data_IF_467357341828
#
_entry.id   IF_467357341828
#
_cell.length_a   1.000
_cell.length_b   1.000
_cell.length_c   1.000
_cell.angle_alpha   90.00
_cell.angle_beta   90.00
_cell.angle_gamma   90.00
#
_symmetry.space_group_name_H-M   'P 1'
#
loop_
_entity.id
_entity.type
_entity.pdbx_description
1 polymer ?
#
# COMPACT_ATOMS: atom_id res chain seq x y z
N UNK A 1 -88.71 17.81 -18.77
CA UNK A 1 -89.36 17.57 -17.46
C UNK A 1 -88.75 15.96 -17.21
N UNK A 2 -88.24 15.89 -15.98
CA UNK A 2 -88.05 14.67 -14.85
C UNK A 2 -87.50 13.13 -15.38
N UNK A 3 -86.44 12.86 -14.37
CA UNK A 3 -85.88 13.21 -13.19
C UNK A 3 -85.03 12.00 -12.86
N UNK A 4 -83.69 12.13 -12.34
CA UNK A 4 -83.39 11.66 -10.82
C UNK A 4 -82.76 10.09 -11.89
N UNK A 5 -81.32 10.17 -12.00
CA UNK A 5 -80.51 8.84 -10.82
C UNK A 5 -80.70 7.46 -10.66
N UNK A 6 -80.14 6.77 -11.52
CA UNK A 6 -79.73 5.42 -10.71
C UNK A 6 -77.69 5.07 -11.10
N UNK A 7 -77.50 5.05 -9.84
CA UNK A 7 -76.26 4.94 -9.69
C UNK A 7 -76.03 3.36 -9.83
N UNK A 8 -75.16 3.16 -10.72
CA UNK A 8 -74.40 1.66 -11.38
C UNK A 8 -72.72 1.82 -10.97
N UNK A 9 -72.61 1.31 -9.81
CA UNK A 9 -70.72 0.98 -9.32
C UNK A 9 -70.40 0.68 -10.36
N UNK A 10 -69.64 1.14 -11.30
CA UNK A 10 -68.75 0.28 -12.40
C UNK A 10 -67.38 0.45 -11.48
N UNK A 11 -66.72 -0.52 -11.03
CA UNK A 11 -65.22 -1.16 -10.84
C UNK A 11 -64.80 -0.86 -12.08
N UNK A 12 -63.79 0.64 -12.33
CA UNK A 12 -63.10 0.66 -13.71
C UNK A 12 -61.42 1.00 -13.00
N UNK A 13 -60.63 0.33 -13.07
CA UNK A 13 -59.26 0.58 -12.74
C UNK A 13 -58.81 1.70 -12.58
N UNK A 14 -58.82 1.79 -10.72
CA UNK A 14 -57.39 2.85 -10.11
C UNK A 14 -56.31 2.27 -10.79
N UNK A 15 -56.06 3.58 -11.33
CA UNK A 15 -54.49 3.99 -11.73
C UNK A 15 -53.60 3.85 -10.11
N UNK A 16 -53.00 2.76 -10.40
CA UNK A 16 -52.34 1.80 -9.56
C UNK A 16 -50.61 2.55 -9.89
N UNK A 17 -50.72 3.85 -9.90
CA UNK A 17 -49.21 4.42 -9.89
C UNK A 17 -48.45 3.70 -8.91
N UNK A 18 -48.41 2.41 -9.09
CA UNK A 18 -46.91 1.95 -8.63
C UNK A 18 -45.97 2.43 -8.97
N UNK A 19 -45.66 3.52 -9.01
CA UNK A 19 -44.00 3.73 -9.68
C UNK A 19 -43.01 3.12 -8.25
N UNK A 20 -43.02 1.56 -8.99
CA UNK A 20 -41.61 0.84 -8.97
C UNK A 20 -40.57 1.64 -9.73
N UNK A 21 -40.20 3.26 -9.01
CA UNK A 21 -38.86 3.65 -9.38
C UNK A 21 -37.73 2.59 -8.91
N UNK A 22 -37.83 1.37 -9.32
CA UNK A 22 -36.47 0.96 -9.09
C UNK A 22 -34.89 1.57 -9.83
N UNK A 23 -35.41 3.18 -8.42
CA UNK A 23 -33.46 3.71 -8.14
C UNK A 23 -32.76 2.72 -7.12
N UNK A 24 -32.15 1.64 -8.14
CA UNK A 24 -31.54 0.82 -7.65
C UNK A 24 -30.34 1.45 -7.67
N UNK A 25 -30.26 2.01 -6.03
CA UNK A 25 -28.60 3.05 -5.68
C UNK A 25 -27.77 2.07 -5.53
N UNK A 26 -26.30 2.41 -5.84
CA UNK A 26 -25.53 1.45 -5.85
C UNK A 26 -24.33 1.47 -5.08
N UNK A 27 -23.49 0.78 -5.10
CA UNK A 27 -22.19 0.44 -4.35
C UNK A 27 -21.69 1.83 -3.56
N UNK A 28 -21.63 1.62 -2.41
CA UNK A 28 -21.18 2.52 -1.41
C UNK A 28 -20.04 1.26 -1.16
N UNK A 29 -18.69 1.50 -1.42
CA UNK A 29 -17.78 0.66 -0.24
C UNK A 29 -18.02 0.81 1.22
N UNK A 30 -19.16 0.29 1.56
CA UNK A 30 -19.83 0.32 3.00
C UNK A 30 -21.18 -0.87 2.96
N UNK A 31 -20.89 -1.85 2.91
CA UNK A 31 -21.96 -2.96 2.35
C UNK A 31 -21.90 -3.76 1.69
N UNK A 32 -21.94 -4.93 2.06
CA UNK A 32 -21.85 -6.40 0.78
C UNK A 32 -23.28 -6.12 -0.42
N UNK A 33 -22.13 -5.72 -1.52
CA UNK A 33 -23.08 -5.56 -2.63
C UNK A 33 -22.42 -6.30 -3.68
N UNK A 34 -22.97 -6.08 -5.04
CA UNK A 34 -22.66 -7.30 -6.12
C UNK A 34 -21.72 -6.49 -6.87
N UNK A 35 -21.30 -5.19 -6.87
CA UNK A 35 -20.27 -4.76 -7.38
C UNK A 35 -18.92 -5.14 -6.92
N UNK A 36 -18.79 -5.41 -5.64
CA UNK A 36 -17.81 -6.11 -5.28
C UNK A 36 -17.11 -7.42 -5.39
N UNK A 37 -16.11 -7.47 -5.97
CA UNK A 37 -14.87 -8.46 -6.44
C UNK A 37 -15.44 -10.09 -5.92
N UNK A 38 -14.85 -9.54 -4.00
CA UNK A 38 -15.64 -10.39 -2.81
C UNK A 38 -16.51 -9.88 -2.20
N UNK A 39 -17.69 -10.64 -2.32
CA UNK A 39 -19.19 -10.09 -1.50
C UNK A 39 -19.28 -9.86 0.15
N UNK A 40 -18.84 -8.56 0.63
CA UNK A 40 -18.68 -7.89 1.74
C UNK A 40 -17.47 -7.39 2.10
N UNK A 41 -16.49 -7.55 1.21
CA UNK A 41 -15.20 -7.46 1.42
C UNK A 41 -14.63 -8.17 2.41
N UNK A 42 -12.95 -8.08 2.75
CA UNK A 42 -11.74 -9.05 3.39
C UNK A 42 -11.27 -7.78 4.44
N UNK A 43 -12.36 -7.64 5.70
CA UNK A 43 -11.72 -6.66 6.28
C UNK A 43 -10.70 -7.13 7.26
N UNK A 44 -9.92 -8.70 7.43
CA UNK A 44 -9.01 -8.84 8.33
C UNK A 44 -8.13 -10.55 6.83
N UNK A 45 -7.11 -10.04 7.08
CA UNK A 45 -6.11 -11.21 6.78
C UNK A 45 -6.58 -12.45 6.13
N UNK A 46 -7.25 -12.73 7.68
CA UNK A 46 -7.55 -14.18 7.07
C UNK A 46 -9.07 -14.47 5.74
N UNK A 47 -10.32 -13.66 5.95
CA UNK A 47 -10.77 -13.32 5.13
C UNK A 47 -10.35 -13.06 3.92
N UNK A 48 -9.50 -12.30 3.64
CA UNK A 48 -8.87 -12.36 2.38
C UNK A 48 -8.14 -13.87 1.82
N UNK A 49 -7.67 -14.30 2.67
CA UNK A 49 -7.41 -15.91 2.44
C UNK A 49 -8.10 -16.35 2.04
N UNK A 50 -9.66 -16.94 2.92
CA UNK A 50 -11.21 -17.25 2.32
C UNK A 50 -11.36 -16.86 0.73
N UNK A 51 -11.33 -15.49 0.61
CA UNK A 51 -11.41 -15.07 -0.39
C UNK A 51 -10.48 -15.05 -2.12
N UNK A 52 -9.35 -15.66 -1.46
CA UNK A 52 -8.50 -15.93 -2.36
C UNK A 52 -8.19 -17.73 -2.71
N UNK A 53 -8.95 -18.36 -1.78
CA UNK A 53 -9.48 -19.56 -1.97
C UNK A 53 -9.77 -20.17 -3.43
N UNK A 54 -11.06 -19.00 -3.54
CA UNK A 54 -11.76 -19.23 -5.00
C UNK A 54 -11.13 -19.15 -6.20
N UNK A 55 -11.53 -20.24 -6.74
CA UNK A 55 -10.06 -19.61 -8.62
C UNK A 55 -11.01 -18.64 -8.95
N UNK A 56 -12.11 -17.62 -9.30
CA UNK A 56 -12.00 -16.83 -9.96
C UNK A 56 -11.17 -15.49 -9.12
N UNK A 57 -11.22 -15.65 -7.97
CA UNK A 57 -10.66 -14.53 -7.25
C UNK A 57 -8.95 -14.74 -7.62
N UNK A 58 -8.46 -16.00 -7.32
CA UNK A 58 -6.94 -16.37 -7.61
C UNK A 58 -6.52 -15.65 -8.95
N UNK A 59 -7.76 -15.77 -10.20
CA UNK A 59 -7.45 -16.04 -11.22
C UNK A 59 -7.30 -14.59 -11.74
N UNK A 60 -8.29 -13.76 -11.23
CA UNK A 60 -8.17 -12.12 -10.71
C UNK A 60 -7.37 -11.07 -10.41
N UNK A 61 -6.27 -12.34 -8.94
CA UNK A 61 -5.32 -11.06 -8.24
C UNK A 61 -4.27 -11.75 -9.23
N UNK A 62 -3.91 -12.80 -9.66
CA UNK A 62 -2.60 -13.29 -10.32
C UNK A 62 -2.58 -11.67 -11.78
N UNK A 63 -3.35 -11.72 -12.44
CA UNK A 63 -3.95 -10.89 -13.40
C UNK A 63 -3.34 -9.07 -12.94
N UNK A 64 -3.52 -8.87 -11.41
CA UNK A 64 -3.04 -7.60 -10.80
C UNK A 64 -2.23 -7.82 -9.72
N UNK A 65 -1.26 -8.99 -9.90
CA UNK A 65 0.12 -8.78 -9.15
C UNK A 65 0.11 -9.56 -7.56
N UNK A 66 -1.36 -9.78 -7.18
CA UNK A 66 -1.32 -10.21 -6.25
C UNK A 66 -1.56 -11.88 -6.06
N UNK A 67 -0.13 -12.44 -5.55
CA UNK A 67 0.10 -13.79 -5.41
C UNK A 67 -0.21 -14.49 -3.87
N UNK A 68 0.00 -15.75 -3.68
CA UNK A 68 -0.44 -16.65 -3.25
C UNK A 68 0.55 -16.27 -2.09
N UNK A 69 1.85 -15.91 -2.03
CA UNK A 69 2.85 -15.56 -1.34
C UNK A 69 2.36 -13.94 -0.17
N UNK A 70 2.04 -13.43 -0.97
CA UNK A 70 1.59 -12.16 -0.43
C UNK A 70 0.39 -12.32 0.68
N UNK A 71 -0.79 -12.64 0.38
CA UNK A 71 -1.94 -13.46 0.99
C UNK A 71 -1.80 -14.46 1.90
N UNK A 72 -1.03 -15.44 2.56
CA UNK A 72 -0.20 -16.40 3.34
C UNK A 72 0.10 -15.88 4.32
N UNK A 73 0.46 -14.42 4.43
CA UNK A 73 1.21 -13.87 5.63
C UNK A 73 2.75 -13.53 4.98
N UNK A 74 3.21 -13.32 3.70
CA UNK A 74 4.54 -13.35 3.52
C UNK A 74 4.57 -12.03 2.63
N UNK A 75 5.43 -11.33 2.86
CA UNK A 75 6.07 -9.96 2.42
C UNK A 75 5.35 -8.75 3.54
N UNK A 76 5.90 -7.23 2.47
CA UNK A 76 6.51 -5.63 3.46
C UNK A 76 4.84 -5.48 3.40
N UNK A 77 3.91 -6.33 3.82
CA UNK A 77 2.28 -5.87 3.51
C UNK A 77 2.03 -4.58 4.54
N UNK A 78 1.38 -3.67 4.44
CA UNK A 78 1.09 -2.75 5.29
C UNK A 78 0.03 -1.96 4.88
N UNK A 79 -1.48 -1.64 5.67
CA UNK A 79 -2.15 -0.87 5.68
C UNK A 79 -2.26 0.77 4.77
N UNK A 80 -3.12 1.08 4.11
CA UNK A 80 -3.09 2.23 3.47
C UNK A 80 -4.48 2.35 3.03
N UNK A 81 -4.85 3.60 2.61
CA UNK A 81 -5.63 3.93 2.09
C UNK A 81 -5.77 4.54 0.43
N UNK A 82 -6.56 4.24 -0.39
CA UNK A 82 -6.61 4.35 -1.52
C UNK A 82 -8.19 5.55 -1.75
N UNK A 83 -7.51 6.68 -2.72
CA UNK A 83 -8.56 7.65 -3.25
C UNK A 83 -9.39 7.81 -4.10
N UNK A 84 -10.34 8.75 -4.49
CA UNK A 84 -11.26 8.62 -6.10
C UNK A 84 -10.29 9.83 -6.57
N UNK A 85 -9.39 10.26 -5.97
CA UNK A 85 -8.19 10.61 -6.79
C UNK A 85 -6.90 10.51 -7.54
N UNK A 86 -7.14 8.80 -7.29
CA UNK A 86 -6.06 7.88 -8.19
C UNK A 86 -4.96 7.80 -7.08
N UNK A 87 -5.00 8.56 -5.75
CA UNK A 87 -3.89 8.45 -4.84
C UNK A 87 -4.01 6.96 -4.04
N UNK A 88 -2.86 6.54 -3.60
CA UNK A 88 -2.31 5.11 -2.30
C UNK A 88 -1.42 6.14 -1.83
N UNK A 89 -2.21 5.95 -0.51
CA UNK A 89 -0.77 6.47 0.99
C UNK A 89 -0.87 5.44 1.96
N UNK A 90 0.28 5.36 1.65
CA UNK A 90 0.93 4.57 3.19
C UNK A 90 1.61 5.23 4.11
N UNK A 91 1.57 5.19 5.41
CA UNK A 91 2.20 5.67 6.83
C UNK A 91 2.35 7.48 6.57
N UNK A 92 1.10 8.06 5.54
CA UNK A 92 0.85 9.20 5.46
C UNK A 92 2.09 9.99 3.75
N UNK A 93 2.21 8.73 3.16
CA UNK A 93 2.83 8.92 2.07
C UNK A 93 2.31 8.72 1.34
N UNK A 94 2.17 9.92 -0.24
CA UNK A 94 1.60 8.93 -1.46
C UNK A 94 2.31 8.16 -2.01
N UNK A 95 2.15 6.61 -2.09
CA UNK A 95 3.07 5.28 -2.32
C UNK A 95 2.49 4.92 -4.03
N UNK A 96 1.55 5.65 -4.83
CA UNK A 96 1.32 5.67 -6.48
C UNK A 96 0.19 6.45 -6.33
N UNK A 97 0.22 6.03 -7.41
CA UNK A 97 -1.20 7.58 -7.99
C UNK A 97 -1.25 6.98 -9.88
N UNK A 98 -2.71 7.42 -10.23
CA UNK A 98 -3.14 7.23 -11.07
C UNK A 98 -3.96 6.08 -10.86
N UNK A 99 -4.30 5.23 -9.75
CA UNK A 99 -4.48 4.13 -9.02
C UNK A 99 -6.05 4.04 -9.95
N UNK A 100 -6.03 2.56 -10.69
CA UNK A 100 -6.90 2.31 -11.24
C UNK A 100 -7.70 0.57 -10.24
N UNK A 101 -9.26 0.20 -10.48
CA UNK A 101 -9.60 -0.67 -9.25
C UNK A 101 -10.41 -1.68 -10.57
N UNK A 102 -10.83 -2.87 -10.17
CA UNK A 102 -11.63 -3.51 -10.48
C UNK A 102 -13.02 -3.96 -9.99
N UNK A 103 -14.48 -4.26 -10.87
CA UNK A 103 -15.51 -4.36 -10.28
C UNK A 103 -16.12 -5.52 -10.84
N UNK A 104 -17.18 -6.33 -10.43
CA UNK A 104 -17.78 -7.94 -10.74
C UNK A 104 -18.76 -7.20 -11.74
N UNK A 105 -19.49 -5.74 -11.60
CA UNK A 105 -20.39 -5.55 -12.78
C UNK A 105 -19.62 -4.23 -13.26
N UNK A 106 -20.48 -4.03 -14.29
CA UNK A 106 -20.42 -2.73 -14.86
C UNK A 106 -21.13 -2.33 -14.95
N UNK A 107 -21.26 -1.09 -13.94
CA UNK A 107 -22.17 -0.05 -13.50
C UNK A 107 -22.87 0.87 -14.31
N UNK A 108 -23.86 0.96 -14.54
CA UNK A 108 -25.10 1.91 -15.06
C UNK A 108 -24.52 3.33 -15.33
N UNK A 109 -23.57 3.46 -14.24
CA UNK A 109 -23.30 5.35 -14.09
C UNK A 109 -21.92 5.73 -14.55
N UNK A 110 -20.97 4.32 -14.36
CA UNK A 110 -19.63 4.50 -15.20
C UNK A 110 -19.18 4.30 -16.63
N UNK A 111 -18.57 5.49 -16.99
CA UNK A 111 -18.21 5.51 -18.75
C UNK A 111 -17.95 3.67 -18.95
N UNK A 112 -17.64 3.32 -20.24
CA UNK A 112 -17.02 2.11 -21.05
C UNK A 112 -16.16 1.66 -20.05
N UNK A 113 -15.70 0.72 -19.92
CA UNK A 113 -14.86 0.09 -18.87
C UNK A 113 -12.96 0.24 -19.89
N UNK A 114 -12.28 0.63 -19.00
CA UNK A 114 -10.29 0.57 -19.62
C UNK A 114 -10.79 -0.56 -20.19
N UNK A 115 -11.03 -1.88 -19.50
CA UNK A 115 -10.77 -2.98 -19.61
C UNK A 115 -11.68 -3.94 -19.17
N UNK A 116 -11.78 -5.60 -19.62
CA UNK A 116 -12.43 -6.33 -18.75
C UNK A 116 -11.50 -7.54 -18.59
N UNK A 117 -11.80 -8.15 -17.58
CA UNK A 117 -11.08 -9.93 -17.20
C UNK A 117 -11.94 -10.92 -17.34
N UNK A 118 -11.58 -11.63 -17.83
CA UNK A 118 -12.59 -13.05 -18.02
C UNK A 118 -12.06 -14.12 -17.14
N UNK A 119 -12.54 -14.88 -15.92
CA UNK A 119 -11.88 -15.91 -15.54
C UNK A 119 -12.27 -17.20 -15.83
N UNK A 120 -11.82 -18.42 -15.82
CA UNK A 120 -12.28 -19.78 -16.72
C UNK A 120 -13.34 -20.43 -15.78
N UNK A 121 -14.24 -19.75 -14.92
CA UNK A 121 -15.19 -20.10 -14.98
C UNK A 121 -16.58 -19.21 -14.76
N UNK A 122 -15.90 -18.30 -15.98
CA UNK A 122 -17.37 -17.37 -16.65
C UNK A 122 -17.83 -15.98 -15.90
N UNK A 123 -16.90 -15.79 -14.88
CA UNK A 123 -17.10 -14.27 -14.12
C UNK A 123 -15.87 -13.56 -14.84
N UNK A 124 -16.61 -12.30 -15.25
CA UNK A 124 -16.14 -10.79 -15.78
C UNK A 124 -15.97 -9.55 -15.10
N UNK A 125 -14.78 -8.96 -14.94
CA UNK A 125 -14.51 -8.43 -13.95
C UNK A 125 -14.03 -6.92 -15.38
N UNK A 126 -14.22 -5.68 -14.37
CA UNK A 126 -14.87 -4.48 -15.00
C UNK A 126 -13.63 -3.47 -14.65
N UNK A 127 -12.62 -3.06 -15.45
CA UNK A 127 -11.36 -2.26 -14.98
C UNK A 127 -11.87 -0.71 -15.08
N UNK A 128 -11.69 0.29 -13.91
CA UNK A 128 -11.96 1.87 -13.95
C UNK A 128 -10.50 2.41 -13.15
N UNK A 129 -10.13 3.62 -13.42
CA UNK A 129 -9.93 4.50 -12.47
C UNK A 129 -10.50 4.64 -11.14
N UNK A 130 -10.18 4.57 -9.80
CA UNK A 130 -10.86 4.57 -9.08
C UNK A 130 -11.53 6.08 -8.36
N UNK A 131 -11.68 7.30 -9.26
CA UNK A 131 -12.18 8.21 -9.39
C UNK A 131 -13.50 8.03 -10.05
N UNK A 132 -13.88 7.07 -10.82
CA UNK A 132 -14.65 6.26 -11.95
C UNK A 132 -15.43 5.42 -10.64
N UNK A 133 -15.00 4.49 -10.72
CA UNK A 133 -15.06 3.54 -9.73
C UNK A 133 -15.60 3.94 -8.61
N UNK A 134 -15.81 5.06 -7.66
CA UNK A 134 -16.24 5.52 -6.67
C UNK A 134 -17.25 6.48 -6.48
N UNK A 135 -17.94 6.54 -8.02
CA UNK A 135 -18.47 7.60 -7.84
C UNK A 135 -20.08 7.80 -7.05
N UNK A 136 -20.30 6.53 -6.59
CA UNK A 136 -21.60 6.13 -5.68
C UNK A 136 -21.56 5.75 -4.42
N UNK A 137 -19.84 5.73 -4.13
CA UNK A 137 -19.34 5.21 -2.64
C UNK A 137 -18.74 6.38 -1.97
N UNK A 138 -18.20 6.43 -0.91
CA UNK A 138 -16.85 6.72 -0.40
C UNK A 138 -16.30 6.99 -1.56
N UNK A 139 -15.20 8.48 -1.07
CA UNK A 139 -14.07 8.88 -1.91
C UNK A 139 -12.84 8.43 -1.31
N UNK A 140 -12.57 7.40 -0.58
CA UNK A 140 -11.67 6.54 0.29
C UNK A 140 -11.83 5.30 0.34
N UNK A 141 -11.12 4.31 0.45
CA UNK A 141 -11.01 2.69 1.34
C UNK A 141 -9.86 2.92 1.72
N UNK A 142 -9.93 1.74 2.45
CA UNK A 142 -8.59 1.54 3.35
C UNK A 142 -8.22 0.34 2.22
N UNK A 143 -6.86 -0.11 2.40
CA UNK A 143 -6.23 -0.99 1.28
C UNK A 143 -5.33 -2.10 2.40
N UNK A 144 -5.06 -3.39 1.72
CA UNK A 144 -3.73 -4.02 2.05
C UNK A 144 -3.12 -3.25 0.84
N UNK A 145 -1.79 -2.91 1.23
CA UNK A 145 -0.83 -2.64 0.15
C UNK A 145 0.77 -3.38 0.68
N UNK A 146 1.43 -3.69 -0.62
CA UNK A 146 2.31 -4.94 -0.69
C UNK A 146 3.50 -4.00 -1.60
N UNK A 147 4.78 -4.03 -0.79
CA UNK A 147 5.99 -3.66 -1.36
C UNK A 147 6.78 -4.52 -1.36
N UNK A 148 7.87 -4.14 -2.58
CA UNK A 148 8.98 -5.22 -2.66
C UNK A 148 10.13 -4.43 -1.44
N UNK A 149 11.41 -5.37 -1.72
CA UNK A 149 12.36 -4.81 -0.36
C UNK A 149 13.10 -3.65 -0.73
N UNK A 150 12.73 -2.75 -1.30
CA UNK A 150 13.43 -1.86 -1.83
C UNK A 150 11.96 -0.71 -1.15
N UNK A 151 11.05 -1.21 -0.92
CA UNK A 151 10.16 -0.01 -0.43
C UNK A 151 8.87 0.56 -1.70
N UNK A 152 9.07 -0.28 -2.83
CA UNK A 152 8.44 0.52 -3.84
C UNK A 152 7.30 -0.21 -3.42
N UNK A 153 5.96 0.34 -4.11
CA UNK A 153 4.64 -0.15 -4.19
C UNK A 153 4.01 -1.17 -5.24
N UNK A 154 3.99 -2.68 -4.83
CA UNK A 154 3.56 -3.44 -6.12
C UNK A 154 2.23 -3.48 -6.49
N UNK A 155 1.47 -3.60 -5.37
CA UNK A 155 -0.19 -3.73 -5.37
C UNK A 155 -0.79 -3.79 -4.33
N UNK A 156 -1.94 -3.45 -4.23
CA UNK A 156 -2.89 -3.68 -3.16
C UNK A 156 -4.23 -4.25 -3.32
N UNK A 157 -5.13 -4.46 -2.14
CA UNK A 157 -6.54 -5.31 -2.06
C UNK A 157 -7.54 -4.11 -1.62
N UNK A 158 -8.70 -3.35 -1.86
CA UNK A 158 -9.40 -2.65 -1.11
C UNK A 158 -10.56 -3.31 -0.34
N UNK A 159 -10.13 -3.36 1.53
CA UNK A 159 -10.68 -3.84 2.71
C UNK A 159 -12.03 -4.36 1.68
N UNK A 160 -12.85 -3.40 1.80
CA UNK A 160 -14.75 -2.93 1.72
C UNK A 160 -15.02 -4.16 0.35
N UNK A 161 -14.11 -4.11 -0.45
CA UNK A 161 -14.98 -4.61 -1.83
C UNK A 161 -14.02 -6.15 -1.69
N UNK A 162 -12.97 -5.89 -1.28
CA UNK A 162 -11.85 -7.38 -1.87
C UNK A 162 -11.46 -7.16 -3.56
N UNK A 163 -11.74 -5.58 -3.99
CA UNK A 163 -11.13 -5.24 -5.49
C UNK A 163 -9.56 -5.54 -5.49
N UNK A 164 -9.10 -5.88 -6.12
CA UNK A 164 -7.53 -5.34 -6.18
C UNK A 164 -7.34 -3.83 -6.90
N UNK A 165 -6.20 -3.55 -6.83
CA UNK A 165 -5.80 -2.16 -6.91
C UNK A 165 -4.54 -2.21 -6.96
N UNK A 166 -4.34 -1.50 -7.98
CA UNK A 166 -3.20 -0.86 -8.73
C UNK A 166 -2.86 0.79 -9.15
N UNK A 167 -1.59 1.18 -8.97
CA UNK A 167 -1.04 2.41 -9.41
C UNK A 167 0.46 2.53 -9.82
N UNK A 168 1.01 3.67 -10.31
CA UNK A 168 1.86 3.97 -10.89
C UNK A 168 2.40 4.01 -9.96
N UNK A 169 3.69 3.38 -9.20
CA UNK A 169 4.53 3.50 -7.80
C UNK A 169 5.39 4.66 -7.97
N UNK A 170 5.20 5.22 -6.96
CA UNK A 170 6.32 6.52 -6.39
C UNK A 170 7.85 6.26 -6.38
N UNK A 171 8.34 7.36 -6.29
CA UNK A 171 10.06 6.81 -5.92
C UNK A 171 10.05 6.39 -4.53
N UNK A 172 10.57 4.93 -3.74
CA UNK A 172 10.82 4.90 -2.26
C UNK A 172 11.68 5.87 -1.83
N UNK A 173 11.14 6.32 -0.58
CA UNK A 173 12.12 7.21 0.39
C UNK A 173 13.81 6.31 0.29
N UNK A 174 14.85 7.02 -0.26
CA UNK A 174 16.14 6.10 0.07
C UNK A 174 16.10 5.78 1.26
N UNK A 175 16.70 4.70 1.14
CA UNK A 175 16.93 3.74 2.46
C UNK A 175 18.52 4.57 2.87
N UNK A 176 18.47 5.20 4.50
CA UNK A 176 19.56 5.90 5.32
C UNK A 176 20.75 5.07 5.05
N UNK A 177 21.76 5.77 5.02
CA UNK A 177 23.14 4.66 4.26
C UNK A 177 23.68 5.39 5.33
N UNK A 178 24.85 4.83 5.67
CA UNK A 178 25.97 5.33 6.62
C UNK A 178 27.29 4.16 5.87
N UNK A 179 28.34 5.16 5.53
CA UNK A 179 30.34 4.19 5.02
C UNK A 179 31.01 5.10 6.05
N UNK A 180 31.40 3.92 5.80
CA UNK A 180 33.04 4.56 7.34
C UNK A 180 34.05 4.56 5.75
N UNK A 181 34.10 6.01 5.17
CA UNK A 181 35.20 6.44 3.76
C UNK A 181 36.50 6.34 3.98
N UNK A 182 36.95 6.60 5.08
CA UNK A 182 38.74 6.86 5.61
C UNK A 182 38.49 6.49 7.13
N UNK A 183 40.03 6.03 7.35
CA UNK A 183 40.76 6.42 8.85
C UNK A 183 41.95 6.63 8.46
N UNK A 184 42.51 7.77 9.18
CA UNK A 184 43.41 8.92 8.89
C UNK A 184 44.18 8.68 10.19
N UNK A 185 45.66 8.66 10.50
CA UNK A 185 46.75 8.59 11.05
C UNK A 185 47.47 9.52 11.06
N UNK A 186 47.60 10.38 12.13
CA UNK A 186 48.67 11.57 12.28
C UNK A 186 49.34 11.36 13.67
N UNK A 187 51.07 11.08 13.32
CA UNK A 187 51.50 10.55 14.53
C UNK A 187 51.72 12.56 14.88
N UNK A 188 51.77 12.48 16.41
CA UNK A 188 51.64 13.67 17.02
C UNK A 188 53.16 13.48 18.00
N UNK A 189 53.62 12.70 18.41
CA UNK A 189 55.22 12.05 18.91
C UNK A 189 55.25 10.07 18.87
N UNK A 190 56.25 9.87 19.19
CA UNK A 190 56.54 8.69 19.21
C UNK A 190 55.87 7.74 19.69
N UNK A 191 54.79 7.93 20.41
CA UNK A 191 54.07 6.90 21.17
C UNK A 191 52.36 7.84 21.45
N UNK A 192 52.35 9.01 20.30
CA UNK A 192 50.74 9.04 20.43
C UNK A 192 50.57 9.82 19.15
N UNK A 193 49.42 9.34 18.59
CA UNK A 193 48.49 9.20 17.28
C UNK A 193 47.20 9.72 17.59
N UNK A 194 46.82 11.16 16.49
CA UNK A 194 45.68 11.12 16.39
C UNK A 194 44.91 10.43 15.23
N UNK A 195 43.76 10.01 15.01
CA UNK A 195 43.08 9.31 14.71
C UNK A 195 42.11 9.98 13.90
N UNK A 196 41.50 10.05 12.56
CA UNK A 196 40.46 10.92 12.02
C UNK A 196 40.05 10.02 11.22
N UNK A 197 38.14 10.41 11.47
CA UNK A 197 37.40 9.30 10.69
C UNK A 197 36.85 10.16 10.17
N UNK A 198 36.46 9.99 8.58
CA UNK A 198 35.57 10.05 7.40
C UNK A 198 34.84 9.36 7.21
N UNK A 199 33.74 9.58 7.72
CA UNK A 199 32.14 8.82 7.24
C UNK A 199 31.45 9.63 6.43
N UNK A 200 30.13 8.94 5.92
CA UNK A 200 29.33 10.13 5.11
C UNK A 200 28.27 9.24 5.45
N UNK A 201 27.09 9.88 5.94
CA UNK A 201 25.45 9.58 6.28
C UNK A 201 24.66 10.39 5.23
N UNK A 202 23.73 9.31 4.75
CA UNK A 202 22.58 9.90 3.18
C UNK A 202 21.75 9.25 4.02
N UNK A 203 20.25 10.41 3.18
CA UNK A 203 19.60 9.56 2.86
C UNK A 203 18.47 9.50 4.44
N UNK A 204 18.89 10.43 5.17
CA UNK A 204 18.12 10.65 6.84
C UNK A 204 18.97 9.96 7.53
N UNK A 205 20.18 9.03 7.38
CA UNK A 205 21.07 9.14 8.50
C UNK A 205 21.90 9.64 9.32
N UNK A 206 22.19 9.45 10.70
CA UNK A 206 22.92 10.57 11.39
C UNK A 206 23.92 9.46 12.29
N UNK A 207 25.42 10.19 12.08
CA UNK A 207 26.48 9.61 13.03
C UNK A 207 26.02 9.67 14.33
N UNK A 208 26.13 8.91 15.35
CA UNK A 208 25.87 9.12 17.36
C UNK A 208 27.03 8.82 17.81
N UNK A 209 27.96 7.86 17.12
CA UNK A 209 29.35 7.60 18.05
C UNK A 209 30.35 6.57 16.54
N UNK A 210 31.57 7.08 17.54
CA UNK A 210 32.59 6.58 17.18
C UNK A 210 33.35 5.47 17.72
N UNK A 211 33.46 3.97 17.40
CA UNK A 211 34.32 3.34 18.23
C UNK A 211 35.42 2.55 18.21
N UNK A 212 36.59 3.32 18.00
CA UNK A 212 38.04 2.68 18.12
C UNK A 212 38.18 1.45 19.12
N UNK A 213 38.76 0.78 18.52
CA UNK A 213 39.87 -0.17 18.93
C UNK A 213 41.05 -0.03 17.95
N UNK A 214 41.98 -0.01 19.70
CA UNK A 214 43.11 0.56 19.07
C UNK A 214 44.31 -0.73 18.98
N UNK A 215 43.62 -1.89 18.74
CA UNK A 215 44.73 -3.08 18.83
C UNK A 215 45.37 -3.19 19.83
N UNK A 216 45.38 -3.00 21.19
CA UNK A 216 46.09 -3.33 22.12
C UNK A 216 45.53 -4.19 23.29
N UNK A 217 43.97 -3.78 22.97
CA UNK A 217 43.26 -4.54 23.79
C UNK A 217 42.24 -3.43 24.21
N UNK A 218 42.10 -2.08 24.18
CA UNK A 218 41.62 -0.87 24.42
C UNK A 218 40.93 -0.24 23.58
N UNK A 219 39.50 -0.29 23.81
CA UNK A 219 38.57 0.25 23.25
C UNK A 219 37.87 1.19 23.49
N UNK A 220 37.90 2.56 22.57
CA UNK A 220 37.52 4.21 23.45
C UNK A 220 35.83 4.12 22.54
N UNK A 221 34.96 4.58 23.28
CA UNK A 221 33.76 5.33 22.03
C UNK A 221 33.60 6.58 22.44
N UNK A 222 33.64 7.55 21.36
CA UNK A 222 33.48 8.86 21.59
C UNK A 222 32.23 9.53 20.64
N UNK A 223 32.17 10.87 20.75
CA UNK A 223 31.04 11.26 19.67
C UNK A 223 31.74 12.81 18.59
N UNK A 224 32.99 12.36 19.04
CA UNK A 224 33.89 13.03 17.85
C UNK A 224 34.79 12.22 17.34
N UNK A 225 34.53 12.39 15.35
CA UNK A 225 35.28 12.00 14.37
C UNK A 225 36.65 11.94 14.61
N UNK A 226 37.25 12.49 15.90
CA UNK A 226 38.77 12.41 15.89
C UNK A 226 39.27 12.07 17.01
N UNK A 227 39.82 11.24 17.35
CA UNK A 227 40.49 11.40 18.85
C UNK A 227 42.30 10.74 19.04
N UNK A 228 42.69 11.19 20.13
CA UNK A 228 44.02 10.82 20.33
C UNK A 228 44.18 9.84 21.48
N UNK A 229 45.57 8.98 20.76
CA UNK A 229 45.31 7.00 21.70
C UNK A 229 47.04 7.40 21.94
N UNK A 230 47.47 6.94 22.67
CA UNK A 230 48.99 6.73 23.50
C UNK A 230 49.46 5.66 23.54
N UNK A 231 49.79 5.21 22.82
CA UNK A 231 50.79 3.31 23.00
C UNK A 231 51.41 3.25 24.07
N UNK A 232 51.67 2.61 25.46
CA UNK A 232 52.04 2.40 26.45
C UNK A 232 53.70 1.76 26.30
N UNK A 233 53.37 0.84 25.02
CA UNK A 233 54.46 -0.55 24.61
C UNK A 233 54.75 0.22 22.90
N UNK A 234 56.23 -0.59 22.87
CA UNK A 234 56.01 -0.25 21.30
C UNK A 234 55.88 -1.60 20.75
N UNK A 235 55.18 -1.55 19.07
CA UNK A 235 54.83 -2.72 18.35
C UNK A 235 54.40 -2.46 17.39
N UNK A 236 53.81 -3.40 16.94
CA UNK A 236 52.59 -2.81 15.74
C UNK A 236 51.13 -3.37 15.86
N UNK A 237 49.97 -2.60 15.52
CA UNK A 237 48.61 -2.43 15.83
C UNK A 237 48.14 -1.57 14.92
N UNK A 238 46.96 -3.09 15.18
CA UNK A 238 45.91 -2.84 13.93
C UNK A 238 44.71 -1.97 14.33
N UNK A 239 44.60 -0.99 13.71
CA UNK A 239 43.23 0.22 14.58
C UNK A 239 42.16 -0.20 13.90
N UNK A 240 41.49 -0.64 14.52
CA UNK A 240 39.83 -0.57 13.39
C UNK A 240 38.64 0.28 14.28
N UNK A 241 37.98 0.74 13.38
CA UNK A 241 36.36 1.47 13.81
C UNK A 241 35.36 1.36 13.48
N UNK A 242 34.32 1.45 14.47
CA UNK A 242 32.97 1.01 13.92
C UNK A 242 32.33 2.92 14.03
N UNK A 243 31.54 3.06 13.12
CA UNK A 243 30.59 4.32 12.79
C UNK A 243 29.49 4.10 12.60
#
# INVERSE_FOLDING_TARGET
>A
MNKFKKIGIAISLGFAMLGGIWLASPSQAAGCNSFNVVYCGTHSMSELQTAYSRTEIKELYKEWYVTETMVQGGSNMREGVVDANGNITVDGRVVATNAITVQSKAGTRQPQPQRSYKTSNGYTYYQYTTGQSFVDGPKSYNIYAWFDNNGSFITGVIKDCGNPVWGNPTTPPAKPALTCDALQVTEISRNTFKFSVKATAKDGASITSYTYNFGDNNIKTTNSSEIQYTYAKEGNYTVTITV
#
